data_IF_641094551584
#
_entry.id   IF_641094551584
#
_cell.length_a   1.000
_cell.length_b   1.000
_cell.length_c   1.000
_cell.angle_alpha   90.00
_cell.angle_beta   90.00
_cell.angle_gamma   90.00
#
_symmetry.space_group_name_H-M   'P 1'
#
loop_
_entity.id
_entity.type
_entity.pdbx_description
1 polymer ?
#
# COMPACT_ATOMS: atom_id res chain seq x y z
N UNK A 1 -11.77 11.71 -10.72
CA UNK A 1 -12.01 10.78 -11.71
C UNK A 1 -11.57 10.37 -12.95
N UNK A 2 -10.37 10.74 -13.10
CA UNK A 2 -9.49 10.89 -14.09
C UNK A 2 -8.70 8.84 -13.77
N UNK A 3 -8.48 8.58 -12.64
CA UNK A 3 -7.63 7.51 -12.36
C UNK A 3 -8.18 6.29 -12.78
N UNK A 4 -9.70 6.40 -12.66
CA UNK A 4 -10.89 5.24 -13.22
C UNK A 4 -10.86 4.96 -14.69
N UNK A 5 -10.57 6.31 -15.22
CA UNK A 5 -10.98 6.36 -16.91
C UNK A 5 -9.81 5.46 -17.09
N UNK A 6 -8.23 6.41 -16.58
CA UNK A 6 -6.91 5.66 -17.03
C UNK A 6 -6.86 3.63 -16.87
N UNK A 7 -7.35 3.61 -16.05
CA UNK A 7 -7.22 2.23 -15.52
C UNK A 7 -8.27 1.37 -16.12
N UNK A 8 -9.52 1.96 -16.56
CA UNK A 8 -10.29 0.85 -17.35
C UNK A 8 -9.57 1.33 -19.20
N UNK A 9 -9.06 2.41 -19.27
CA UNK A 9 -8.40 2.05 -20.86
C UNK A 9 -7.37 1.14 -20.43
N UNK A 10 -6.93 0.75 -19.44
CA UNK A 10 -5.36 0.38 -19.62
C UNK A 10 -6.10 -1.77 -19.39
N UNK A 11 -6.85 -1.30 -18.60
CA UNK A 11 -7.37 -2.71 -17.95
C UNK A 11 -8.38 -3.74 -19.33
N UNK A 12 -9.27 -2.71 -19.79
CA UNK A 12 -9.99 -3.47 -20.89
C UNK A 12 -9.28 -4.03 -22.41
N UNK A 13 -8.65 -2.89 -22.74
CA UNK A 13 -7.40 -3.90 -23.78
C UNK A 13 -6.69 -5.15 -23.29
N UNK A 14 -6.23 -5.01 -21.97
CA UNK A 14 -5.51 -5.81 -21.84
C UNK A 14 -6.75 -7.35 -21.30
N UNK A 15 -7.90 -7.22 -20.89
CA UNK A 15 -8.67 -8.15 -20.55
C UNK A 15 -9.02 -8.71 -22.10
N UNK A 16 -8.99 -8.15 -23.26
CA UNK A 16 -9.38 -8.49 -24.47
C UNK A 16 -8.23 -8.97 -25.15
N UNK A 17 -7.35 -9.26 -24.77
CA UNK A 17 -5.60 -9.79 -25.19
C UNK A 17 -5.67 -10.71 -24.43
N UNK A 18 -6.15 -10.92 -23.42
CA UNK A 18 -5.94 -12.23 -22.35
C UNK A 18 -6.71 -12.95 -23.12
N UNK A 19 -8.17 -12.82 -23.23
CA UNK A 19 -9.55 -13.57 -23.79
C UNK A 19 -8.60 -13.96 -24.81
N UNK A 20 -8.49 -13.38 -26.19
CA UNK A 20 -7.81 -13.86 -26.90
C UNK A 20 -6.87 -15.12 -27.11
N UNK A 21 -6.08 -14.41 -26.08
CA UNK A 21 -5.11 -15.98 -25.71
C UNK A 21 -5.45 -16.71 -25.82
N UNK A 22 -6.42 -17.12 -24.26
CA UNK A 22 -7.10 -17.67 -23.82
C UNK A 22 -7.72 -18.83 -24.71
N UNK A 23 -8.25 -18.48 -25.80
CA UNK A 23 -9.61 -18.92 -26.45
C UNK A 23 -8.24 -19.53 -28.47
N UNK A 24 -7.80 -18.97 -28.08
CA UNK A 24 -6.79 -19.09 -28.90
C UNK A 24 -5.55 -20.71 -28.67
N UNK A 25 -5.41 -20.36 -27.26
CA UNK A 25 -4.82 -21.76 -26.42
C UNK A 25 -5.46 -22.38 -26.00
N UNK A 26 -6.63 -22.98 -26.50
CA UNK A 26 -7.73 -23.80 -25.60
C UNK A 26 -6.91 -24.93 -25.28
N UNK A 27 -5.93 -25.49 -26.21
CA UNK A 27 -5.38 -26.89 -26.39
C UNK A 27 -4.91 -27.41 -24.97
N UNK A 28 -5.57 -28.46 -24.43
CA UNK A 28 -4.63 -29.00 -22.90
C UNK A 28 -3.43 -29.42 -23.37
N UNK A 29 -2.43 -28.60 -22.16
CA UNK A 29 -0.61 -29.02 -21.94
C UNK A 29 -0.87 -29.65 -21.08
N UNK A 30 0.43 -30.67 -20.87
CA UNK A 30 0.38 -31.62 -19.51
C UNK A 30 1.70 -30.50 -19.08
N UNK A 31 1.35 -30.18 -17.44
CA UNK A 31 2.33 -29.43 -17.12
C UNK A 31 3.36 -30.69 -16.08
N UNK A 32 4.10 -31.51 -16.57
CA UNK A 32 4.79 -32.37 -15.87
C UNK A 32 5.60 -31.19 -14.91
N UNK A 33 5.55 -31.80 -13.23
CA UNK A 33 6.46 -30.74 -12.28
C UNK A 33 7.65 -31.93 -11.60
N UNK A 34 7.43 -33.22 -12.27
CA UNK A 34 8.76 -33.87 -12.20
C UNK A 34 10.06 -33.90 -13.26
N UNK A 35 10.65 -33.40 -13.44
CA UNK A 35 11.96 -32.86 -13.80
C UNK A 35 12.96 -33.96 -14.17
N UNK A 36 12.55 -35.27 -13.49
CA UNK A 36 13.49 -36.85 -13.68
C UNK A 36 12.01 -37.93 -14.16
N UNK A 37 11.51 -37.72 -14.33
CA UNK A 37 10.19 -38.97 -14.66
C UNK A 37 8.88 -37.68 -15.20
N UNK A 38 9.14 -37.70 -16.76
CA UNK A 38 7.73 -36.70 -17.35
C UNK A 38 6.82 -37.40 -17.71
N UNK A 39 6.70 -38.54 -17.57
CA UNK A 39 5.73 -39.31 -17.63
C UNK A 39 4.78 -39.97 -16.15
N UNK A 40 5.03 -39.26 -15.05
CA UNK A 40 5.04 -38.92 -14.17
C UNK A 40 3.24 -38.55 -13.73
N UNK A 41 2.64 -39.51 -14.12
CA UNK A 41 1.05 -39.14 -13.27
C UNK A 41 0.59 -38.33 -11.96
N UNK A 42 1.38 -38.96 -11.03
CA UNK A 42 0.77 -38.37 -9.94
C UNK A 42 1.43 -36.34 -9.63
N UNK A 43 2.40 -36.21 -10.33
CA UNK A 43 2.80 -34.72 -10.63
C UNK A 43 2.90 -34.17 -11.96
N UNK A 44 1.89 -34.99 -12.50
CA UNK A 44 1.32 -34.15 -14.01
C UNK A 44 -0.11 -33.49 -13.93
N UNK A 45 0.30 -32.43 -14.53
CA UNK A 45 -1.74 -32.02 -14.69
C UNK A 45 -2.16 -31.30 -15.78
N UNK A 46 -2.92 -31.81 -16.30
CA UNK A 46 -3.07 -31.32 -18.03
C UNK A 46 -4.77 -30.20 -17.84
N UNK A 47 -4.11 -28.76 -18.42
CA UNK A 47 -5.06 -28.20 -18.88
C UNK A 47 -4.72 -26.68 -19.71
N UNK A 48 -5.48 -26.12 -20.03
CA UNK A 48 -5.35 -25.66 -21.17
C UNK A 48 -4.16 -23.98 -20.65
N UNK A 49 -3.25 -23.85 -21.66
CA UNK A 49 -2.06 -23.84 -21.21
C UNK A 49 -2.15 -21.84 -20.19
N UNK A 50 -3.49 -21.49 -20.63
CA UNK A 50 -3.88 -19.83 -19.99
C UNK A 50 -3.81 -20.32 -18.29
N UNK A 51 -4.22 -21.62 -17.77
CA UNK A 51 -4.98 -21.46 -16.76
C UNK A 51 -3.52 -21.42 -15.89
N UNK A 52 -2.61 -22.24 -16.46
CA UNK A 52 -1.21 -21.85 -15.34
C UNK A 52 -0.71 -20.41 -15.47
N UNK A 53 -0.95 -20.02 -16.86
CA UNK A 53 -0.59 -18.43 -16.67
C UNK A 53 -1.23 -17.77 -15.47
N UNK A 54 -2.60 -17.73 -15.83
CA UNK A 54 -3.41 -16.71 -14.71
C UNK A 54 -3.23 -17.72 -13.23
N UNK A 55 -3.17 -18.56 -13.42
CA UNK A 55 -2.55 -19.19 -11.60
C UNK A 55 -1.56 -18.53 -11.23
N UNK A 56 -0.29 -18.32 -11.89
CA UNK A 56 0.88 -17.97 -11.47
C UNK A 56 0.87 -15.98 -11.40
N UNK A 57 -0.05 -15.43 -12.76
CA UNK A 57 -0.54 -14.38 -12.11
C UNK A 57 -0.78 -14.24 -10.94
N UNK A 58 -1.75 -14.66 -10.62
CA UNK A 58 -3.09 -14.18 -9.71
C UNK A 58 -2.01 -14.70 -7.97
N UNK A 59 -0.95 -15.68 -8.32
CA UNK A 59 -0.22 -16.06 -7.11
C UNK A 59 0.43 -14.82 -6.85
N UNK A 60 1.61 -14.30 -8.02
CA UNK A 60 2.48 -13.33 -8.35
C UNK A 60 1.84 -12.36 -7.13
N UNK A 61 0.26 -11.52 -7.38
CA UNK A 61 0.09 -10.43 -6.91
C UNK A 61 -0.48 -11.16 -5.61
N UNK A 62 -1.14 -12.11 -5.30
CA UNK A 62 -0.93 -12.53 -4.32
C UNK A 62 0.22 -12.07 -3.20
N UNK A 63 1.53 -12.58 -3.58
CA UNK A 63 2.51 -12.85 -2.71
C UNK A 63 3.10 -11.05 -2.88
N UNK A 64 2.83 -10.71 -3.57
CA UNK A 64 3.48 -9.21 -4.11
C UNK A 64 2.09 -8.34 -3.00
N UNK A 65 1.31 -8.50 -2.73
CA UNK A 65 -0.01 -7.55 -1.97
C UNK A 65 0.51 -8.00 -0.54
N UNK A 66 0.84 -9.22 0.18
CA UNK A 66 1.31 -9.70 0.89
C UNK A 66 2.83 -8.96 1.52
N UNK A 67 3.66 -8.53 0.69
CA UNK A 67 5.10 -8.30 1.01
C UNK A 67 4.62 -6.51 1.21
N UNK A 68 4.13 -6.13 0.21
CA UNK A 68 3.32 -4.71 0.53
C UNK A 68 2.45 -4.55 1.92
N UNK A 69 1.36 -4.81 2.23
CA UNK A 69 0.91 -5.55 3.32
C UNK A 69 2.11 -5.41 4.73
N UNK A 70 3.30 -5.92 4.46
CA UNK A 70 3.73 -6.36 5.55
C UNK A 70 4.75 -4.64 5.67
N UNK A 71 5.41 -4.39 4.13
CA UNK A 71 6.02 -3.32 4.59
C UNK A 71 5.67 -2.12 4.73
N UNK A 72 4.50 -1.73 4.59
CA UNK A 72 3.30 -0.54 4.73
C UNK A 72 2.86 -0.72 6.34
N UNK A 73 2.96 -1.60 7.13
CA UNK A 73 2.66 -1.82 8.33
C UNK A 73 3.70 -0.94 9.35
N UNK A 74 4.36 -0.78 9.19
CA UNK A 74 5.88 -0.49 9.77
C UNK A 74 5.61 1.58 9.79
N UNK A 75 4.70 1.91 8.24
CA UNK A 75 4.22 3.39 8.40
C UNK A 75 3.26 3.47 9.61
N UNK A 76 2.59 2.45 9.76
CA UNK A 76 1.05 2.78 10.88
C UNK A 76 1.73 3.15 12.03
N UNK A 77 2.72 2.29 12.17
CA UNK A 77 3.40 2.37 13.58
C UNK A 77 4.19 4.46 13.96
N UNK A 78 4.70 4.10 12.79
CA UNK A 78 5.62 5.47 12.51
C UNK A 78 4.71 6.77 12.24
N UNK A 79 3.04 7.03 11.92
CA UNK A 79 2.06 8.19 11.54
C UNK A 79 1.67 8.09 13.29
N UNK A 80 1.41 7.04 14.21
CA UNK A 80 0.57 7.04 15.32
C UNK A 80 1.82 7.82 16.29
N UNK A 81 3.54 7.18 16.20
CA UNK A 81 4.06 7.66 16.87
C UNK A 81 4.29 9.62 16.86
N UNK A 82 4.45 9.99 15.44
CA UNK A 82 4.73 11.29 15.19
C UNK A 82 3.54 12.25 15.55
N UNK A 83 1.87 11.73 15.80
CA UNK A 83 1.18 12.31 15.99
C UNK A 83 0.97 12.56 17.35
N UNK A 84 1.89 11.61 18.11
CA UNK A 84 1.68 11.54 19.72
C UNK A 84 2.94 12.52 20.04
N UNK A 85 4.50 12.33 19.43
CA UNK A 85 5.00 14.07 19.48
C UNK A 85 4.79 15.03 19.12
N UNK A 86 3.77 15.32 17.96
CA UNK A 86 3.29 16.69 17.48
C UNK A 86 2.27 17.04 18.72
N UNK A 87 1.64 16.44 19.24
CA UNK A 87 0.77 17.15 20.47
C UNK A 87 1.96 17.15 21.38
N UNK A 88 3.08 16.44 22.00
CA UNK A 88 3.75 17.12 23.07
C UNK A 88 4.20 18.70 22.87
N UNK A 89 5.10 18.58 21.53
CA UNK A 89 5.27 20.03 21.13
C UNK A 89 4.37 20.89 21.04
N UNK A 90 3.10 20.91 20.50
CA UNK A 90 2.07 21.52 21.35
C UNK A 90 1.86 21.82 22.42
N UNK A 91 1.59 21.08 23.35
CA UNK A 91 1.15 21.37 24.99
C UNK A 91 2.48 22.04 25.45
N UNK A 92 3.86 21.69 25.06
CA UNK A 92 4.79 22.50 25.72
C UNK A 92 5.16 24.08 24.76
N UNK A 93 4.57 24.32 23.36
CA UNK A 93 4.24 25.85 22.96
C UNK A 93 3.50 26.30 23.77
N UNK A 94 2.19 25.88 23.85
CA UNK A 94 1.05 25.89 24.92
C UNK A 94 1.70 26.76 26.09
N UNK A 95 2.48 25.68 27.08
CA UNK A 95 2.73 25.92 28.62
C UNK A 95 3.47 26.99 28.42
N UNK A 96 4.60 27.76 27.45
CA UNK A 96 5.59 28.75 27.47
C UNK A 96 4.83 29.86 26.89
N UNK A 97 4.03 29.63 26.29
CA UNK A 97 3.20 31.04 25.54
C UNK A 97 1.76 31.47 27.17
N UNK A 98 1.47 30.50 27.67
CA UNK A 98 0.68 30.55 28.92
C UNK A 98 1.62 31.56 29.84
N UNK A 99 2.91 30.22 30.17
CA UNK A 99 3.69 31.21 30.85
C UNK A 99 3.96 32.58 30.98
N UNK A 100 4.20 33.26 29.52
CA UNK A 100 4.57 34.63 29.05
C UNK A 100 3.51 35.42 29.26
N UNK A 101 2.41 34.81 29.22
CA UNK A 101 1.19 35.91 28.98
C UNK A 101 0.92 36.31 30.28
N UNK A 102 1.19 35.10 31.60
CA UNK A 102 0.76 35.42 33.01
C UNK A 102 2.10 36.53 33.22
N UNK A 103 3.25 36.57 32.88
CA UNK A 103 4.61 36.89 33.25
C UNK A 103 3.90 38.44 32.66
N UNK A 104 3.27 38.95 31.62
CA UNK A 104 2.63 39.96 30.68
C UNK A 104 2.08 40.52 31.95
N UNK A 105 0.34 39.72 32.11
CA UNK A 105 -0.14 40.15 32.87
C UNK A 105 0.10 40.63 34.31
N UNK A 106 0.86 40.03 35.32
CA UNK A 106 1.33 40.27 36.58
C UNK A 106 2.68 41.59 36.45
N UNK A 107 2.90 41.74 35.29
CA UNK A 107 4.07 42.56 35.02
C UNK A 107 3.63 44.23 36.10
N UNK A 108 4.19 45.08 37.02
CA UNK A 108 4.14 45.94 37.53
C UNK A 108 3.06 47.38 36.79
N UNK A 109 2.68 47.99 37.39
CA UNK A 109 1.88 48.79 36.53
C UNK A 109 2.44 49.92 36.09
N UNK A 110 4.22 50.19 37.10
CA UNK A 110 4.96 51.20 36.47
C UNK A 110 5.45 51.13 34.97
N UNK A 111 5.85 50.00 34.64
CA UNK A 111 6.37 49.15 33.20
C UNK A 111 5.30 49.52 31.96
N UNK A 112 4.12 49.33 32.47
CA UNK A 112 3.07 49.75 31.34
C UNK A 112 2.53 51.25 30.94
N UNK A 113 3.24 52.16 31.73
CA UNK A 113 2.75 53.66 31.23
C UNK A 113 4.03 54.08 30.47
N UNK A 114 5.21 53.27 30.55
CA UNK A 114 6.41 53.74 29.84
C UNK A 114 6.46 53.31 28.69
N UNK A 115 5.54 53.15 27.27
CA UNK A 115 5.54 52.21 26.64
C UNK A 115 4.73 52.61 25.51
N UNK A 116 3.85 53.72 25.84
CA UNK A 116 2.45 54.80 24.92
C UNK A 116 3.61 56.27 24.76
#
# INVERSE_FOLDING_TARGET
MSKKIVNLLVFVPLAIILVVLCVANRQAVTLALNPFKPDDSLLSFSAPFFVFIFLAVIFGVFLGSMVTWFSQGKHRKRARTEAKEAIRWHDEANRHKAAATTVAINAPVDARIASK
#
